data_IF_401670364938
#
_entry.id   IF_401670364938
#
_cell.length_a   1.000
_cell.length_b   1.000
_cell.length_c   1.000
_cell.angle_alpha   90.00
_cell.angle_beta   90.00
_cell.angle_gamma   90.00
#
_symmetry.space_group_name_H-M   'P 1'
#
loop_
_entity.id
_entity.type
_entity.pdbx_description
1 polymer ?
#
# COMPACT_ATOMS: atom_id res chain seq x y z
N UNK A 1 -16.21 -40.62 -2.08
CA UNK A 1 -16.07 -39.45 -2.53
C UNK A 1 -15.46 -38.22 -2.13
N UNK A 2 -14.13 -37.90 -1.95
CA UNK A 2 -14.34 -36.48 -1.38
C UNK A 2 -13.42 -35.41 -2.25
N UNK A 3 -14.19 -34.75 -2.89
CA UNK A 3 -14.16 -33.62 -3.59
C UNK A 3 -13.97 -32.49 -2.56
N UNK A 4 -12.87 -31.73 -2.39
CA UNK A 4 -12.08 -30.89 -1.71
C UNK A 4 -12.12 -29.60 -3.07
N UNK A 5 -12.66 -28.31 -2.53
CA UNK A 5 -12.64 -27.39 -3.63
C UNK A 5 -11.28 -27.00 -3.29
N UNK A 6 -10.43 -27.37 -4.74
CA UNK A 6 -9.04 -26.23 -4.93
C UNK A 6 -9.51 -24.60 -4.49
N UNK A 7 -8.54 -24.72 -3.52
CA UNK A 7 -8.18 -23.51 -3.47
C UNK A 7 -7.58 -22.61 -4.87
N UNK A 8 -8.63 -21.16 -4.96
CA UNK A 8 -8.14 -20.53 -5.86
C UNK A 8 -7.24 -19.79 -5.59
N UNK A 9 -5.98 -20.42 -5.68
CA UNK A 9 -4.70 -19.22 -5.53
C UNK A 9 -4.74 -18.47 -6.64
N UNK A 10 -5.27 -17.22 -5.93
CA UNK A 10 -5.53 -15.81 -6.70
C UNK A 10 -3.85 -15.13 -7.16
N UNK A 11 -3.10 -15.40 -8.37
CA UNK A 11 -1.92 -14.72 -8.57
C UNK A 11 -1.87 -13.56 -8.85
N UNK A 12 -2.33 -13.06 -8.09
CA UNK A 12 -1.36 -11.44 -7.97
C UNK A 12 -0.85 -11.13 -6.41
N UNK A 13 0.24 -11.18 -6.66
CA UNK A 13 1.65 -10.23 -5.50
C UNK A 13 1.39 -8.75 -5.52
N UNK A 14 0.64 -8.25 -5.89
CA UNK A 14 0.48 -6.71 -6.60
C UNK A 14 -0.78 -6.04 -5.53
N UNK A 15 -0.97 -6.61 -4.49
CA UNK A 15 -1.80 -5.87 -3.60
C UNK A 15 -1.29 -5.12 -2.78
N UNK A 16 -2.42 -4.30 -2.11
CA UNK A 16 -1.58 -2.99 -1.37
C UNK A 16 -0.43 -3.50 -0.23
N UNK A 17 -0.73 -4.78 0.61
CA UNK A 17 0.16 -5.06 1.23
C UNK A 17 1.47 -5.06 1.12
N UNK A 18 1.84 -5.45 -0.48
CA UNK A 18 3.03 -5.96 -0.84
C UNK A 18 3.73 -4.46 -1.51
N UNK A 19 3.07 -3.06 -1.72
CA UNK A 19 3.28 -1.60 -1.88
C UNK A 19 3.69 -1.54 -0.42
N UNK A 20 3.01 -1.54 0.48
CA UNK A 20 3.44 -1.20 2.26
C UNK A 20 4.51 -1.82 2.32
N UNK A 21 4.67 -3.11 2.22
CA UNK A 21 6.39 -3.54 2.75
C UNK A 21 7.57 -2.92 2.21
N UNK A 22 7.33 -2.87 0.73
CA UNK A 22 8.30 -1.84 -0.02
C UNK A 22 8.59 -0.76 0.37
N UNK A 23 7.96 -0.20 0.81
CA UNK A 23 7.81 1.84 1.63
C UNK A 23 8.34 1.37 3.07
N UNK A 24 8.04 0.62 3.65
CA UNK A 24 8.36 -0.12 5.00
C UNK A 24 9.93 -0.62 5.21
N UNK A 25 10.67 -1.04 3.55
CA UNK A 25 11.79 -1.91 3.46
C UNK A 25 12.86 -1.24 4.26
N UNK A 26 13.87 -1.74 5.13
CA UNK A 26 14.62 -1.72 5.66
C UNK A 26 14.22 -0.39 6.85
N UNK A 27 13.56 -0.49 6.99
CA UNK A 27 12.81 0.62 8.32
C UNK A 27 12.35 -0.45 9.84
N UNK A 28 12.99 -0.60 10.69
CA UNK A 28 12.63 -1.31 11.94
C UNK A 28 11.60 -0.18 12.95
N UNK A 29 10.27 -0.62 13.06
CA UNK A 29 9.11 0.42 13.51
C UNK A 29 9.26 -0.23 15.24
N UNK A 30 9.27 0.77 15.85
CA UNK A 30 8.46 0.68 17.31
C UNK A 30 7.35 0.20 17.30
N UNK A 31 6.92 -0.41 18.41
CA UNK A 31 5.81 -1.11 18.50
C UNK A 31 4.81 0.01 18.59
N UNK A 32 4.69 1.04 18.78
CA UNK A 32 3.76 2.41 19.16
C UNK A 32 3.64 3.00 17.64
N UNK A 33 4.98 2.72 17.11
CA UNK A 33 5.05 3.28 15.67
C UNK A 33 4.42 2.13 14.55
N UNK A 34 4.06 0.90 14.69
CA UNK A 34 3.46 -0.10 14.40
C UNK A 34 1.93 0.54 14.69
N UNK A 35 1.30 -0.10 15.65
CA UNK A 35 -0.11 0.42 16.09
C UNK A 35 -0.44 2.06 15.33
N UNK A 36 0.35 3.03 15.01
CA UNK A 36 -0.28 4.29 14.60
C UNK A 36 -0.25 3.92 12.76
N UNK A 37 0.71 2.92 12.22
CA UNK A 37 0.63 2.68 10.70
C UNK A 37 -0.26 1.90 10.99
N UNK A 38 -0.53 1.26 11.39
CA UNK A 38 -1.68 -0.16 11.68
C UNK A 38 -3.22 0.63 11.49
N UNK A 39 -3.45 1.58 12.39
CA UNK A 39 -4.54 2.99 12.40
C UNK A 39 -4.94 3.30 11.47
N UNK A 40 -3.22 4.23 11.15
CA UNK A 40 -3.09 4.56 9.62
C UNK A 40 -3.69 3.67 8.65
N UNK A 41 -2.86 2.66 8.22
CA UNK A 41 -3.88 1.93 7.44
C UNK A 41 -5.41 1.16 7.14
N UNK A 42 -6.01 1.36 8.71
CA UNK A 42 -7.29 0.48 8.47
C UNK A 42 -8.11 2.07 8.56
N UNK A 43 -8.05 2.83 8.58
CA UNK A 43 -8.52 4.68 8.26
C UNK A 43 -8.20 4.82 7.02
N UNK A 44 -7.73 4.45 5.74
CA UNK A 44 -7.63 4.74 4.75
C UNK A 44 -8.60 3.81 3.93
N UNK A 45 -8.06 2.30 4.68
CA UNK A 45 -8.94 0.76 3.81
C UNK A 45 -10.48 1.51 3.71
N UNK A 46 -10.75 1.88 5.20
CA UNK A 46 -12.12 2.02 5.05
C UNK A 46 -12.74 3.18 3.63
N UNK A 47 -11.98 4.12 3.78
CA UNK A 47 -12.19 5.38 2.70
C UNK A 47 -12.38 4.88 1.22
N UNK A 48 -11.69 3.43 1.21
CA UNK A 48 -11.33 2.69 -0.38
C UNK A 48 -12.65 2.72 -0.93
N UNK A 49 -12.76 3.30 -1.93
CA UNK A 49 -13.99 2.65 -2.61
C UNK A 49 -14.35 1.12 -3.36
N UNK A 50 -14.87 0.45 -3.23
CA UNK A 50 -15.24 -0.77 -3.69
C UNK A 50 -15.40 -1.01 -5.47
N UNK A 51 -14.36 -1.68 -5.78
CA UNK A 51 -14.23 -2.08 -7.30
C UNK A 51 -15.49 -3.24 -7.64
N UNK A 52 -15.95 -3.16 -8.58
CA UNK A 52 -16.76 -4.41 -9.19
C UNK A 52 -15.62 -5.12 -10.15
N UNK A 53 -15.43 -6.02 -9.76
CA UNK A 53 -14.42 -7.32 -10.96
C UNK A 53 -15.31 -6.73 -12.49
N UNK A 54 -14.02 -6.93 -12.80
CA UNK A 54 -14.40 -7.13 -14.51
C UNK A 54 -14.78 -5.36 -14.95
N UNK A 55 -14.80 -4.46 -14.03
CA UNK A 55 -15.68 -3.45 -14.70
C UNK A 55 -13.99 -1.86 -14.11
N UNK A 56 -13.14 -1.70 -14.73
CA UNK A 56 -12.64 -0.64 -14.38
C UNK A 56 -13.03 0.69 -13.79
N UNK A 57 -12.64 1.02 -13.01
CA UNK A 57 -13.12 2.41 -12.06
C UNK A 57 -12.90 3.67 -13.01
N UNK A 58 -13.71 4.27 -12.94
CA UNK A 58 -13.69 5.61 -13.93
C UNK A 58 -12.36 6.94 -13.58
N UNK A 59 -12.58 8.01 -14.44
CA UNK A 59 -10.92 8.70 -14.12
C UNK A 59 -10.71 9.13 -12.87
N UNK A 60 -12.35 9.78 -12.58
CA UNK A 60 -12.63 10.24 -11.18
C UNK A 60 -12.21 9.49 -9.99
N UNK A 61 -12.77 8.73 -9.98
CA UNK A 61 -12.42 7.37 -8.87
C UNK A 61 -11.36 6.55 -8.76
N UNK A 62 -10.39 7.03 -9.80
CA UNK A 62 -8.83 6.79 -9.87
C UNK A 62 -8.25 7.46 -9.53
N UNK A 63 -8.63 8.88 -9.73
CA UNK A 63 -8.29 10.10 -9.09
C UNK A 63 -8.19 10.21 -7.70
N UNK A 64 -9.49 10.04 -6.97
CA UNK A 64 -9.98 9.82 -5.57
C UNK A 64 -8.78 8.66 -4.65
N UNK A 65 -8.60 7.80 -5.55
CA UNK A 65 -7.54 6.49 -4.90
C UNK A 65 -6.48 6.80 -4.87
N UNK A 66 -5.69 7.59 -5.80
CA UNK A 66 -4.52 8.07 -5.56
C UNK A 66 -4.12 9.02 -4.98
N UNK A 67 -5.14 9.74 -4.74
CA UNK A 67 -5.15 11.09 -3.58
C UNK A 67 -5.15 10.49 -2.02
N UNK A 68 -6.18 9.69 -2.02
CA UNK A 68 -6.12 8.82 -0.70
C UNK A 68 -5.11 8.04 -0.31
N UNK A 69 -4.11 7.59 -1.22
CA UNK A 69 -2.90 6.68 -1.35
C UNK A 69 -1.94 7.90 -0.93
N UNK A 70 -2.26 9.25 -1.76
CA UNK A 70 -0.46 10.23 -1.47
C UNK A 70 -0.66 10.55 0.15
N UNK A 71 -2.23 10.79 0.25
CA UNK A 71 -1.73 10.75 1.95
C UNK A 71 -1.62 9.77 2.79
N UNK A 72 -1.94 8.66 2.90
CA UNK A 72 -1.79 7.26 3.61
C UNK A 72 -0.24 7.71 3.74
N UNK A 73 0.37 7.72 2.38
CA UNK A 73 1.95 7.74 2.88
C UNK A 73 2.62 8.92 2.97
N UNK A 74 1.99 10.22 3.26
CA UNK A 74 2.54 11.41 4.13
C UNK A 74 2.21 10.98 5.54
N UNK A 75 1.07 10.43 5.98
CA UNK A 75 0.79 10.06 7.18
C UNK A 75 1.51 9.19 7.74
N UNK A 76 1.76 7.88 7.37
CA UNK A 76 2.73 7.29 7.66
C UNK A 76 4.24 7.78 7.72
N UNK A 77 4.67 8.36 6.46
CA UNK A 77 6.12 9.17 6.95
C UNK A 77 5.99 10.25 8.53
N UNK A 78 5.05 10.73 8.67
CA UNK A 78 4.89 11.72 9.85
C UNK A 78 4.70 10.51 10.87
N UNK A 79 4.39 9.22 11.46
CA UNK A 79 5.08 8.67 12.08
C UNK A 79 6.44 8.29 12.22
N UNK A 80 7.32 8.37 11.45
CA UNK A 80 8.09 7.69 11.14
C UNK A 80 9.31 8.82 12.41
N UNK A 81 10.82 8.52 12.64
CA UNK A 81 11.85 9.20 13.04
C UNK A 81 12.24 10.02 11.82
N UNK A 82 13.30 10.74 12.20
CA UNK A 82 13.73 11.69 11.24
C UNK A 82 14.92 10.47 10.47
N UNK A 83 15.79 9.58 10.77
CA UNK A 83 16.31 8.79 9.97
C UNK A 83 15.82 7.79 9.23
N UNK A 84 14.14 7.38 9.97
CA UNK A 84 13.54 6.09 9.03
C UNK A 84 12.96 7.19 8.40
N UNK A 85 12.66 8.05 8.03
CA UNK A 85 12.07 9.26 7.27
C UNK A 85 13.50 8.77 5.78
N UNK A 86 14.09 9.30 6.04
CA UNK A 86 15.00 9.28 5.03
C UNK A 86 15.42 7.87 4.10
N UNK A 87 15.27 6.88 4.63
CA UNK A 87 14.75 5.24 4.34
C UNK A 87 13.67 5.35 3.25
N UNK A 88 12.57 5.58 3.99
CA UNK A 88 11.16 6.15 3.63
C UNK A 88 10.85 6.77 2.37
N UNK A 89 11.98 7.94 2.29
CA UNK A 89 12.13 8.34 1.01
C UNK A 89 12.47 8.19 -0.23
N UNK A 90 13.76 7.57 0.32
CA UNK A 90 14.75 6.50 -0.47
C UNK A 90 13.73 5.71 -1.63
N UNK A 91 13.03 4.79 -0.50
CA UNK A 91 12.11 3.97 -0.87
C UNK A 91 11.04 4.30 -1.76
N UNK A 92 10.37 5.60 -1.65
CA UNK A 92 9.10 6.01 -2.28
C UNK A 92 9.85 6.37 -3.71
N UNK A 93 10.93 6.96 -4.05
CA UNK A 93 11.88 7.09 -5.02
C UNK A 93 11.99 6.12 -5.74
N UNK A 94 12.75 5.08 -5.40
CA UNK A 94 12.57 3.96 -5.71
C UNK A 94 11.45 3.27 -6.31
N UNK A 95 10.52 3.01 -5.85
CA UNK A 95 9.08 2.87 -6.28
C UNK A 95 8.65 3.30 -7.32
N UNK A 96 8.88 5.06 -7.53
CA UNK A 96 8.46 5.55 -8.84
C UNK A 96 9.18 5.14 -9.99
N UNK A 97 10.61 5.35 -9.70
CA UNK A 97 11.10 4.53 -10.62
C UNK A 97 11.21 3.61 -11.15
N UNK A 98 11.09 2.42 -10.68
CA UNK A 98 10.52 1.02 -10.88
C UNK A 98 9.60 1.06 -11.86
N UNK A 99 8.67 2.17 -11.14
CA UNK A 99 7.28 2.25 -12.40
C UNK A 99 7.35 2.79 -13.97
N UNK A 100 8.77 3.94 -13.86
CA UNK A 100 9.26 4.38 -15.14
C UNK A 100 9.81 3.61 -15.89
N UNK A 101 10.50 2.43 -15.37
CA UNK A 101 11.61 1.67 -16.34
C UNK A 101 10.73 0.44 -16.52
N UNK A 102 9.57 0.29 -16.47
CA UNK A 102 8.87 -0.67 -17.08
C UNK A 102 8.52 -1.11 -18.61
N UNK A 103 8.85 -2.10 -19.46
CA UNK A 103 8.83 -2.36 -20.65
C UNK A 103 7.14 -1.94 -21.21
#
# INVERSE_FOLDING_TARGET
MFTSPALAQSPSGRGPGRRMGMLLKDITLTPDQQAKVDSIQKHYRAEMPSFTPGNPPDSATREKVRGLFRRQVDDIRAVLTADQQRVFDKNVAEMREGRRGGP
#
